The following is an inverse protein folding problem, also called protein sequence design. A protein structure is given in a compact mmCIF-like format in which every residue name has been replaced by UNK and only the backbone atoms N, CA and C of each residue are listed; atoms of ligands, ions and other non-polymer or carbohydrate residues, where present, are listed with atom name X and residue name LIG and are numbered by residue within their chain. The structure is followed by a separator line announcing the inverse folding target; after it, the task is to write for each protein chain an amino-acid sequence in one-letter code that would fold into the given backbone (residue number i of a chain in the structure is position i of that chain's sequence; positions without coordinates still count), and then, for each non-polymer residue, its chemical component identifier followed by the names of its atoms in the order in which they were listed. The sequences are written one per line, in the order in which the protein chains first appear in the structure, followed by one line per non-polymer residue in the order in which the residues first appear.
data_IF_130309430337
#
_entry.id   IF_130309430337
#
_cell.length_a   1.000
_cell.length_b   1.000
_cell.length_c   1.000
_cell.angle_alpha   90.00
_cell.angle_beta   90.00
_cell.angle_gamma   90.00
#
_symmetry.space_group_name_H-M   'P 1'
#
loop_
_entity.id
_entity.type
_entity.pdbx_description
1 polymer ?
#
# COMPACT_ATOMS: atom_id res chain seq x y z
N UNK A 1 -27.15 16.99 1.27
CA UNK A 1 -26.47 16.52 0.08
C UNK A 1 -24.95 17.20 0.11
N UNK A 2 -24.43 16.83 1.44
CA UNK A 2 -23.09 17.66 1.57
C UNK A 2 -21.75 16.27 1.94
N UNK A 3 -22.09 15.04 2.15
CA UNK A 3 -20.97 14.10 2.97
C UNK A 3 -20.18 13.47 1.63
N UNK A 4 -20.83 13.13 0.32
CA UNK A 4 -20.35 12.85 -0.65
C UNK A 4 -19.07 13.14 -1.29
N UNK A 5 -18.98 14.47 -1.47
CA UNK A 5 -18.05 15.52 -2.18
C UNK A 5 -16.54 14.77 -1.02
N UNK A 6 -17.04 15.31 -0.04
CA UNK A 6 -16.00 15.30 1.08
C UNK A 6 -15.63 14.13 1.19
N UNK A 7 -15.77 13.11 0.75
CA UNK A 7 -15.63 11.34 1.43
C UNK A 7 -14.56 11.43 -0.40
N UNK A 8 -15.00 11.95 -1.68
CA UNK A 8 -14.17 12.06 -2.37
C UNK A 8 -13.03 12.63 -2.37
N UNK A 9 -13.03 14.31 -2.30
CA UNK A 9 -11.91 14.60 -2.00
C UNK A 9 -10.60 14.62 -1.23
N UNK A 10 -11.11 13.54 0.23
CA UNK A 10 -10.30 13.10 1.34
C UNK A 10 -9.81 11.59 0.36
N UNK A 11 -10.85 11.16 -0.44
CA UNK A 11 -9.57 9.92 -1.17
C UNK A 11 -8.65 10.28 -2.16
N UNK A 12 -9.38 11.50 -2.91
CA UNK A 12 -7.75 11.92 -4.14
C UNK A 12 -6.84 12.51 -3.19
N UNK A 13 -7.07 13.45 -1.95
CA UNK A 13 -5.72 13.83 -1.60
C UNK A 13 -4.90 13.11 -0.85
N UNK A 14 -5.71 11.68 -0.04
CA UNK A 14 -4.72 10.58 0.03
C UNK A 14 -4.16 9.76 -0.77
N UNK A 15 -4.54 9.36 -2.15
CA UNK A 15 -4.31 8.91 -3.12
C UNK A 15 -3.15 9.72 -4.07
N UNK A 16 -3.15 11.02 -4.03
CA UNK A 16 -2.42 12.08 -4.56
C UNK A 16 -1.00 11.97 -3.61
N UNK A 17 -0.77 12.00 -2.17
CA UNK A 17 0.07 12.32 -1.30
C UNK A 17 0.50 10.52 -1.53
N UNK A 18 -0.14 9.81 -1.74
CA UNK A 18 0.74 8.40 -1.63
C UNK A 18 1.40 8.07 -3.30
N UNK A 19 1.07 8.76 -4.04
CA UNK A 19 1.62 8.88 -5.63
C UNK A 19 3.09 9.70 -5.09
N UNK A 20 2.88 10.90 -5.16
CA UNK A 20 4.17 11.71 -4.24
C UNK A 20 5.07 11.17 -3.28
N UNK A 21 4.51 10.31 -2.64
CA UNK A 21 5.44 9.48 -1.81
C UNK A 21 6.20 8.39 -2.47
N UNK A 22 5.75 7.82 -3.44
CA UNK A 22 5.83 6.96 -4.34
C UNK A 22 6.40 6.66 -5.30
N UNK A 23 7.12 7.52 -6.02
CA UNK A 23 7.45 7.80 -7.31
C UNK A 23 8.06 6.68 -7.84
N UNK A 24 8.80 5.77 -7.33
CA UNK A 24 9.40 4.62 -8.50
C UNK A 24 8.27 3.73 -8.73
N UNK A 25 7.21 3.32 -8.27
CA UNK A 25 6.08 2.44 -7.92
C UNK A 25 5.30 3.18 -9.35
N UNK A 26 4.85 4.57 -9.13
CA UNK A 26 4.61 4.98 -9.84
C UNK A 26 4.93 4.96 -11.60
N UNK A 27 6.26 4.98 -12.14
CA UNK A 27 7.07 4.88 -12.98
C UNK A 27 7.16 3.42 -13.52
N UNK A 28 6.22 2.34 -12.55
CA UNK A 28 6.54 1.16 -12.69
C UNK A 28 5.02 0.48 -13.66
N UNK A 29 5.07 0.18 -14.99
CA UNK A 29 3.56 -0.14 -15.45
C UNK A 29 3.27 -0.86 -15.14
N UNK A 30 3.51 -2.15 -13.86
CA UNK A 30 3.43 -3.79 -13.77
C UNK A 30 2.42 -2.97 -11.97
N UNK A 31 2.39 -1.79 -11.75
CA UNK A 31 2.06 -1.62 -10.18
C UNK A 31 0.47 -0.61 -11.07
N UNK A 32 -0.54 -0.39 -9.95
CA UNK A 32 -1.43 0.46 -9.95
C UNK A 32 -2.20 0.48 -8.15
N UNK A 33 -2.43 1.83 -8.28
CA UNK A 33 -2.46 2.18 -6.63
C UNK A 33 -4.16 2.74 -6.87
N UNK A 34 -4.86 2.03 -6.00
CA UNK A 34 -6.04 2.75 -5.40
C UNK A 34 -5.75 3.41 -3.80
N UNK A 35 -7.18 3.66 -3.28
CA UNK A 35 -7.70 4.22 -1.97
C UNK A 35 -8.76 3.30 -1.85
N UNK A 36 -8.96 3.07 -0.26
CA UNK A 36 -10.57 2.02 -0.20
C UNK A 36 -10.48 2.94 1.26
N UNK A 37 -11.92 2.97 1.75
CA UNK A 37 -12.38 3.30 3.13
C UNK A 37 -11.97 2.30 3.65
N UNK A 38 -11.35 1.90 4.79
CA UNK A 38 -11.62 1.09 5.98
C UNK A 38 -12.89 1.40 6.77
N UNK A 39 -13.44 0.33 7.65
CA UNK A 39 -14.23 -0.22 8.48
C UNK A 39 -14.22 0.79 9.81
N UNK A 40 -12.59 1.33 10.34
CA UNK A 40 -12.71 3.04 11.32
C UNK A 40 -12.85 4.19 10.12
N UNK A 41 -13.33 4.22 9.16
CA UNK A 41 -13.50 5.77 8.54
C UNK A 41 -12.22 6.40 7.79
N UNK A 42 -10.88 5.41 7.68
CA UNK A 42 -9.86 6.11 7.13
C UNK A 42 -9.69 5.84 5.91
N UNK A 43 -9.22 6.96 4.99
CA UNK A 43 -8.86 6.20 3.37
C UNK A 43 -7.38 5.39 4.02
N UNK A 44 -7.58 4.74 3.18
CA UNK A 44 -6.22 3.77 2.95
C UNK A 44 -5.61 2.98 1.60
N UNK A 45 -4.73 3.89 1.20
CA UNK A 45 -3.65 4.09 0.05
C UNK A 45 -3.35 2.20 0.25
N UNK A 46 -3.69 1.53 -0.81
CA UNK A 46 -3.28 0.46 -1.86
C UNK A 46 -2.70 0.28 -3.14
N UNK A 47 -1.66 -1.01 -3.28
CA UNK A 47 -0.86 -1.22 -4.48
C UNK A 47 -1.74 -2.45 -4.84
N UNK A 48 -1.58 -2.73 -6.16
CA UNK A 48 -1.51 -4.31 -6.82
C UNK A 48 -1.46 -4.18 -8.09
N UNK A 49 -1.28 -5.37 -8.51
CA UNK A 49 -0.34 -5.79 -9.63
C UNK A 49 -1.43 -5.34 -11.23
N UNK A 50 -1.34 -4.41 -11.85
CA UNK A 50 -2.27 -4.43 -13.42
C UNK A 50 -2.94 -5.22 -13.61
N UNK A 51 -2.16 -6.87 -13.49
CA UNK A 51 -2.76 -7.83 -14.13
C UNK A 51 -4.00 -8.37 -12.97
N UNK A 52 -4.03 -8.49 -12.49
CA UNK A 52 -4.78 -8.51 -10.74
C UNK A 52 -6.28 -7.36 -10.90
N UNK A 53 -5.89 -6.25 -12.53
CA UNK A 53 -7.13 -5.32 -12.52
C UNK A 53 -8.47 -5.94 -12.57
N UNK A 54 -9.46 -5.54 -12.00
CA UNK A 54 -10.77 -6.54 -12.20
C UNK A 54 -11.28 -5.88 -13.46
N UNK A 55 -12.17 -6.31 -14.30
CA UNK A 55 -12.90 -5.24 -15.18
C UNK A 55 -14.20 -5.24 -14.85
N UNK A 56 -14.79 -5.39 -13.85
CA UNK A 56 -16.00 -4.89 -13.20
C UNK A 56 -15.33 -3.89 -11.94
N UNK A 57 -15.43 -2.24 -12.59
CA UNK A 57 -14.82 -1.41 -11.39
C UNK A 57 -16.09 -1.59 -10.25
N UNK A 58 -16.39 -2.40 -9.74
CA UNK A 58 -17.39 -2.68 -8.81
C UNK A 58 -16.42 -2.98 -7.31
N UNK A 59 -15.95 -1.98 -6.35
CA UNK A 59 -15.66 -1.27 -5.17
C UNK A 59 -14.93 -2.66 -4.43
N UNK A 60 -14.50 -3.73 -5.01
CA UNK A 60 -13.97 -5.05 -4.47
C UNK A 60 -12.12 -4.72 -4.75
N UNK A 61 -11.17 -5.02 -3.42
CA UNK A 61 -10.53 -4.84 -3.57
C UNK A 61 -9.68 -6.30 -4.55
N UNK A 62 -8.90 -5.94 -5.47
CA UNK A 62 -8.40 -6.67 -6.06
C UNK A 62 -7.75 -8.04 -5.21
N UNK A 63 -7.41 -9.55 -5.79
CA UNK A 63 -7.79 -10.32 -4.67
C UNK A 63 -6.57 -10.35 -4.11
N UNK A 64 -5.18 -9.32 -4.61
CA UNK A 64 -3.68 -9.55 -4.58
C UNK A 64 -3.41 -8.16 -4.03
N UNK A 65 -2.92 -7.86 -3.13
CA UNK A 65 -2.73 -5.76 -2.94
C UNK A 65 -2.07 -5.95 -1.18
N UNK A 66 -1.44 -4.82 -1.58
CA UNK A 66 -0.51 -4.63 -0.52
C UNK A 66 -1.15 -2.71 -0.31
N UNK A 67 -1.67 -2.68 1.54
CA UNK A 67 -2.34 -1.51 1.67
C UNK A 67 -0.82 -0.54 2.80
N UNK A 68 -1.34 0.04 2.52
CA UNK A 68 -0.14 1.30 3.61
C UNK A 68 -0.96 1.85 4.86
N UNK A 69 -0.65 1.82 5.88
CA UNK A 69 -1.50 2.46 7.17
C UNK A 69 -0.22 3.74 7.67
N UNK A 70 -0.68 5.00 7.55
CA UNK A 70 0.13 5.79 8.44
C UNK A 70 -0.44 5.77 9.76
N UNK A 71 1.22 5.53 10.36
CA UNK A 71 0.94 5.37 11.83
C UNK A 71 1.81 6.69 12.44
N UNK A 72 0.97 7.85 13.40
CA UNK A 72 2.23 9.17 13.78
C UNK A 72 3.08 9.70 12.84
N UNK A 73 4.27 9.55 12.65
CA UNK A 73 5.34 10.03 11.47
C UNK A 73 6.14 8.99 10.77
N UNK A 74 5.15 7.55 10.72
CA UNK A 74 5.91 6.58 10.10
C UNK A 74 4.67 5.81 9.54
N UNK A 75 5.08 4.42 8.74
CA UNK A 75 4.17 4.36 7.78
C UNK A 75 3.95 2.51 8.05
N UNK A 76 2.94 1.34 7.85
CA UNK A 76 2.87 0.68 7.98
C UNK A 76 2.65 -0.36 6.48
N UNK A 77 3.34 -0.98 6.68
CA UNK A 77 3.02 -1.81 5.13
C UNK A 77 2.47 -3.34 5.40
N UNK A 78 1.18 -3.56 4.61
CA UNK A 78 0.50 -4.80 4.90
C UNK A 78 0.14 -5.45 3.60
N UNK A 79 0.17 -7.01 4.28
CA UNK A 79 -0.37 -7.50 2.75
C UNK A 79 -1.03 -8.86 3.13
N UNK A 80 -2.17 -8.84 2.61
CA UNK A 80 -3.35 -10.48 3.15
C UNK A 80 -2.90 -11.01 4.51
N UNK A 81 -3.21 -10.35 5.75
CA UNK A 81 -3.63 -10.36 6.41
C UNK A 81 -2.41 -11.03 7.75
N UNK A 82 -1.02 -11.03 6.63
CA UNK A 82 0.58 -10.87 7.03
C UNK A 82 1.27 -9.31 7.25
N UNK A 83 1.68 -9.03 8.51
CA UNK A 83 2.32 -8.06 8.87
C UNK A 83 3.77 -8.30 8.26
N UNK A 84 4.02 -7.68 7.22
CA UNK A 84 5.50 -6.94 6.81
C UNK A 84 6.67 -6.58 7.76
N UNK A 85 7.51 -7.33 8.54
CA UNK A 85 8.55 -7.04 9.34
C UNK A 85 9.73 -6.09 8.89
N UNK A 86 9.66 -4.89 8.96
CA UNK A 86 10.78 -3.94 8.27
C UNK A 86 11.86 -4.07 9.09
N UNK A 87 12.60 -5.46 8.98
CA UNK A 87 14.35 -5.25 9.09
C UNK A 87 15.07 -4.64 8.82
N UNK A 88 15.45 -2.98 9.15
CA UNK A 88 16.54 -2.42 8.57
C UNK A 88 17.50 -2.78 8.84
N UNK A 89 18.75 -3.30 8.20
CA UNK A 89 20.29 -3.67 9.06
C UNK A 89 20.87 -2.32 9.84
N UNK A 90 20.08 -1.67 10.64
CA UNK A 90 20.58 -0.49 11.50
C UNK A 90 20.57 -1.07 12.97
N UNK A 91 21.73 -1.40 13.48
CA UNK A 91 22.28 -1.78 14.91
C UNK A 91 21.20 -0.60 15.79
N UNK A 92 20.61 -1.05 16.50
CA UNK A 92 19.63 -0.83 17.67
C UNK A 92 18.16 0.34 17.38
N UNK A 93 17.64 -0.31 16.15
CA UNK A 93 16.37 0.33 15.95
C UNK A 93 15.37 -0.78 15.57
N UNK A 94 14.85 -1.83 16.36
CA UNK A 94 13.97 -2.69 16.00
C UNK A 94 12.80 -1.93 16.26
N UNK A 95 11.66 -1.29 15.41
CA UNK A 95 10.40 -0.75 14.78
C UNK A 95 9.84 -1.43 14.10
N UNK A 96 9.19 -2.92 15.16
CA UNK A 96 8.76 -3.91 13.90
C UNK A 96 8.18 -3.96 12.62
N UNK A 97 7.32 -2.74 12.76
CA UNK A 97 6.78 -2.91 11.61
C UNK A 97 6.56 -1.15 10.56
N UNK A 98 7.39 -0.40 11.13
CA UNK A 98 7.44 0.66 10.59
C UNK A 98 8.30 1.42 9.69
N UNK A 99 8.23 2.27 8.30
CA UNK A 99 8.50 2.37 7.62
C UNK A 99 8.75 4.16 7.94
N UNK A 100 9.96 4.97 7.31
CA UNK A 100 9.95 6.71 6.96
C UNK A 100 9.37 6.68 5.30
N UNK A 101 8.66 7.87 5.04
CA UNK A 101 8.39 8.13 3.88
C UNK A 101 9.27 8.23 2.73
N UNK A 102 10.79 8.35 3.17
CA UNK A 102 11.61 8.08 2.57
C UNK A 102 11.75 6.07 1.92
N UNK A 103 11.59 5.58 2.91
CA UNK A 103 11.78 3.94 2.74
C UNK A 103 10.65 3.49 1.99
N UNK A 104 9.39 4.50 1.72
CA UNK A 104 7.84 3.70 1.97
C UNK A 104 7.72 2.94 0.62
N UNK A 105 8.67 3.51 -1.04
CA UNK A 105 8.70 3.27 -1.76
C UNK A 105 9.45 1.77 -2.41
N UNK A 106 10.68 1.77 -1.70
CA UNK A 106 11.52 0.83 -1.82
C UNK A 106 11.15 -0.46 -1.03
N UNK A 107 10.04 -0.16 -0.05
CA UNK A 107 9.80 -1.52 1.16
C UNK A 107 8.52 -2.06 0.44
N UNK A 108 7.85 -1.45 -0.70
CA UNK A 108 6.63 -1.92 -1.13
C UNK A 108 7.11 -2.63 -2.51
N UNK A 109 8.16 -2.44 -3.23
CA UNK A 109 8.86 -3.27 -3.73
C UNK A 109 8.94 -4.14 -3.51
N UNK A 110 10.29 -4.14 -1.97
CA UNK A 110 10.42 -5.35 -1.45
C UNK A 110 9.28 -6.21 -0.97
N UNK A 111 8.56 -5.48 -0.65
CA UNK A 111 6.96 -6.86 -0.17
C UNK A 111 7.03 -7.45 -1.76
N UNK A 112 6.57 -6.33 -2.49
CA UNK A 112 6.07 -7.50 -4.05
C UNK A 112 7.01 -8.28 -4.39
N UNK A 113 8.41 -8.37 -4.56
CA UNK A 113 9.48 -9.15 -4.69
C UNK A 113 9.23 -10.48 -3.79
N UNK A 114 9.69 -10.20 -2.27
CA UNK A 114 9.17 -11.03 -1.33
C UNK A 114 7.70 -12.13 -1.64
N UNK A 115 6.86 -11.59 -2.01
CA UNK A 115 5.55 -12.25 -2.26
C UNK A 115 5.58 -13.17 -3.09
N UNK A 116 6.79 -12.53 -4.50
CA UNK A 116 6.69 -13.64 -6.07
C UNK A 116 7.26 -14.69 -5.28
N UNK A 117 8.84 -14.50 -4.42
CA UNK A 117 9.57 -15.23 -4.28
C UNK A 117 8.73 -16.80 -3.62
N UNK A 118 8.34 -16.30 -2.51
CA UNK A 118 6.99 -17.16 -1.67
C UNK A 118 6.47 -17.90 -2.67
N UNK A 119 5.79 -17.49 -3.23
CA UNK A 119 4.61 -17.90 -4.27
C UNK A 119 5.36 -18.59 -4.99
N UNK A 120 6.46 -18.72 -5.81
CA UNK A 120 7.07 -19.89 -6.56
C UNK A 120 7.51 -20.91 -5.80
N UNK A 121 7.54 -20.66 -4.54
CA UNK A 121 8.28 -21.82 -3.82
C UNK A 121 7.36 -22.63 -2.75
N UNK A 122 6.13 -22.47 -3.16
CA UNK A 122 5.33 -23.01 -2.29
C UNK A 122 4.39 -23.72 -3.83
N UNK A 123 4.38 -23.79 -4.84
CA UNK A 123 4.13 -24.25 -6.34
C UNK A 123 4.69 -25.65 -6.69
#
# INVERSE_FOLDING_TARGET
MGTQLWNQEQAEETLQRFIHLTPRLQKNPLFRTGVYLSQTGAYVPFVYLKADEQEDGDKNLPPKYVYVVQVDDTYVVKMEGMVVLVGAGIPTKWLPNRALESDLDPLIQWVWDQWFIIGTALE
#
